data_IF_231850691198
#
_entry.id   IF_231850691198
#
_cell.length_a   1.000
_cell.length_b   1.000
_cell.length_c   1.000
_cell.angle_alpha   90.00
_cell.angle_beta   90.00
_cell.angle_gamma   90.00
#
_symmetry.space_group_name_H-M   'P 1'
#
loop_
_entity.id
_entity.type
_entity.pdbx_description
1 polymer ?
#
# COMPACT_ATOMS: atom_id res chain seq x y z
N UNK A 1 4.13 -55.82 -84.59
CA UNK A 1 3.92 -55.48 -83.48
C UNK A 1 3.31 -53.81 -83.24
N UNK A 2 2.24 -53.22 -83.50
CA UNK A 2 1.55 -52.27 -83.51
C UNK A 2 0.09 -52.01 -82.52
N UNK A 3 -0.24 -53.35 -82.56
CA UNK A 3 -1.77 -53.68 -82.05
C UNK A 3 -1.69 -53.58 -80.58
N UNK A 4 -0.49 -54.40 -80.08
CA UNK A 4 0.24 -54.42 -78.62
C UNK A 4 0.39 -53.19 -78.11
N UNK A 5 0.77 -52.41 -78.26
CA UNK A 5 1.34 -51.01 -78.18
C UNK A 5 -0.33 -50.31 -77.04
N UNK A 6 -0.90 -49.96 -78.38
CA UNK A 6 -2.44 -49.43 -78.28
C UNK A 6 -3.36 -50.04 -76.93
N UNK A 7 -3.08 -51.75 -77.26
CA UNK A 7 -3.74 -52.24 -75.83
C UNK A 7 -3.25 -52.18 -74.58
N UNK A 8 -1.53 -51.78 -74.36
CA UNK A 8 -1.15 -51.50 -73.29
C UNK A 8 -1.19 -50.28 -72.98
N UNK A 9 -1.72 -49.14 -73.34
CA UNK A 9 -1.86 -47.52 -73.35
C UNK A 9 -3.07 -47.62 -73.24
N UNK A 10 -4.36 -48.27 -73.52
CA UNK A 10 -5.91 -48.09 -72.88
C UNK A 10 -5.46 -48.88 -71.49
N UNK A 11 -4.98 -50.32 -71.52
CA UNK A 11 -4.86 -50.65 -69.59
C UNK A 11 -4.40 -49.83 -68.96
N UNK A 12 -3.72 -48.92 -69.11
CA UNK A 12 -2.52 -47.94 -68.46
C UNK A 12 -4.08 -47.10 -67.73
N UNK A 13 -4.21 -46.81 -68.78
CA UNK A 13 -5.15 -45.17 -69.19
C UNK A 13 -6.35 -45.90 -68.43
N UNK A 14 -7.02 -47.05 -68.03
CA UNK A 14 -8.12 -48.21 -67.20
C UNK A 14 -7.33 -47.91 -65.48
N UNK A 15 -6.25 -48.43 -65.58
CA UNK A 15 -5.58 -48.43 -64.21
C UNK A 15 -5.22 -47.36 -63.91
N UNK A 16 -4.84 -46.02 -63.95
CA UNK A 16 -5.10 -44.81 -63.38
C UNK A 16 -6.62 -44.09 -63.19
N UNK A 17 -7.36 -44.38 -63.92
CA UNK A 17 -8.63 -44.11 -63.58
C UNK A 17 -9.00 -44.58 -62.25
N UNK A 18 -8.68 -45.78 -61.93
CA UNK A 18 -9.07 -46.85 -60.24
C UNK A 18 -8.59 -45.95 -59.05
N UNK A 19 -7.53 -45.36 -58.78
CA UNK A 19 -6.63 -44.22 -58.02
C UNK A 19 -7.40 -43.51 -57.80
N UNK A 20 -7.98 -42.61 -58.62
CA UNK A 20 -8.24 -41.40 -58.53
C UNK A 20 -10.13 -40.86 -57.68
N UNK A 21 -10.53 -42.09 -57.34
CA UNK A 21 -11.63 -42.39 -56.72
C UNK A 21 -11.30 -42.83 -55.30
N UNK A 22 -10.52 -42.70 -54.84
CA UNK A 22 -10.09 -43.14 -52.98
C UNK A 22 -9.62 -42.23 -52.47
N UNK A 23 -9.27 -40.83 -53.08
CA UNK A 23 -8.80 -40.02 -51.85
C UNK A 23 -10.01 -38.95 -51.82
N UNK A 24 -10.98 -38.68 -51.58
CA UNK A 24 -11.49 -37.40 -51.42
C UNK A 24 -13.16 -38.10 -50.43
N UNK A 25 -12.87 -37.65 -49.35
CA UNK A 25 -14.44 -37.89 -48.59
C UNK A 25 -14.63 -36.78 -48.20
N UNK A 26 -15.30 -36.22 -48.83
CA UNK A 26 -16.11 -34.57 -48.24
C UNK A 26 -17.15 -35.19 -46.81
N UNK A 27 -16.66 -34.56 -45.90
CA UNK A 27 -17.49 -34.17 -44.75
C UNK A 27 -18.52 -33.65 -44.88
N UNK A 28 -19.53 -33.36 -45.44
CA UNK A 28 -20.53 -32.11 -45.23
C UNK A 28 -21.32 -32.17 -43.57
N UNK A 29 -21.08 -31.27 -42.52
CA UNK A 29 -21.33 -31.33 -41.49
C UNK A 29 -22.48 -30.23 -40.97
N UNK A 30 -23.47 -30.47 -41.18
CA UNK A 30 -24.39 -29.47 -40.77
C UNK A 30 -24.53 -29.08 -39.12
N UNK A 31 -24.00 -28.32 -38.38
CA UNK A 31 -23.85 -27.63 -37.25
C UNK A 31 -25.19 -26.94 -36.98
N UNK A 32 -26.27 -27.39 -36.07
CA UNK A 32 -27.02 -26.83 -35.56
C UNK A 32 -26.98 -26.64 -34.16
N UNK A 33 -26.39 -25.29 -33.67
CA UNK A 33 -26.64 -25.33 -32.32
C UNK A 33 -27.13 -23.42 -31.95
N UNK A 34 -27.85 -23.26 -30.97
CA UNK A 34 -28.20 -22.20 -30.10
C UNK A 34 -27.54 -20.61 -30.72
N UNK A 35 -28.35 -20.21 -31.28
CA UNK A 35 -27.62 -18.84 -31.74
C UNK A 35 -26.98 -17.66 -30.94
N UNK A 36 -27.59 -17.93 -29.73
CA UNK A 36 -27.26 -17.38 -28.22
C UNK A 36 -25.81 -17.98 -27.53
N UNK A 37 -24.82 -17.59 -27.40
CA UNK A 37 -23.32 -17.69 -26.72
C UNK A 37 -23.60 -17.18 -25.11
N UNK A 38 -22.58 -18.04 -24.39
CA UNK A 38 -22.64 -17.59 -23.25
C UNK A 38 -22.19 -15.93 -23.27
N UNK A 39 -22.88 -15.00 -22.49
CA UNK A 39 -22.64 -13.33 -22.45
C UNK A 39 -21.62 -13.34 -21.19
N UNK A 40 -20.41 -13.17 -21.20
CA UNK A 40 -19.85 -12.82 -20.39
C UNK A 40 -20.06 -11.51 -19.52
N UNK A 41 -20.99 -11.54 -18.99
CA UNK A 41 -20.97 -9.80 -17.88
C UNK A 41 -19.64 -9.50 -16.61
N UNK A 42 -19.29 -8.47 -17.20
CA UNK A 42 -18.10 -7.59 -16.98
C UNK A 42 -19.20 -7.44 -15.83
N UNK A 43 -18.87 -7.87 -13.93
CA UNK A 43 -18.98 -7.20 -12.96
C UNK A 43 -18.36 -5.41 -13.09
N UNK A 44 -19.39 -4.65 -12.35
CA UNK A 44 -18.83 -3.35 -12.33
C UNK A 44 -17.86 -2.91 -11.59
N UNK A 45 -17.25 -2.19 -11.49
CA UNK A 45 -16.08 -1.84 -10.94
C UNK A 45 -16.41 -1.10 -9.04
N UNK A 46 -15.57 -1.72 -8.31
CA UNK A 46 -15.37 -1.45 -7.09
C UNK A 46 -14.85 -0.38 -6.40
N UNK A 47 -15.90 0.87 -6.17
CA UNK A 47 -14.27 2.15 -6.00
C UNK A 47 -14.39 2.12 -4.53
N UNK A 48 -13.53 2.10 -3.61
CA UNK A 48 -13.30 2.43 -2.57
C UNK A 48 -12.65 3.81 -1.91
N UNK A 49 -13.57 4.55 -1.03
CA UNK A 49 -12.90 5.29 -0.37
C UNK A 49 -11.70 5.31 0.31
N UNK A 50 -10.90 6.09 0.53
CA UNK A 50 -9.26 5.75 1.34
C UNK A 50 -9.89 7.00 2.13
N UNK A 51 -9.31 6.14 3.62
CA UNK A 51 -9.53 6.94 5.01
C UNK A 51 -9.47 8.23 4.71
N UNK A 52 -9.83 9.59 5.34
CA UNK A 52 -9.04 10.92 5.93
C UNK A 52 -8.05 10.55 7.22
N UNK A 53 -6.71 10.96 6.80
CA UNK A 53 -5.86 10.66 8.08
C UNK A 53 -5.54 11.91 8.76
N UNK A 54 -6.40 12.77 9.81
CA UNK A 54 -6.25 13.37 10.54
C UNK A 54 -4.99 13.94 11.30
N UNK A 55 -3.35 14.25 10.99
CA UNK A 55 -2.37 14.81 11.76
C UNK A 55 -2.94 15.55 12.87
N UNK A 56 -2.50 15.07 13.98
CA UNK A 56 -3.37 15.60 15.63
C UNK A 56 -1.84 16.66 16.13
N UNK A 57 -1.62 18.08 16.14
CA UNK A 57 -0.48 18.32 16.47
C UNK A 57 -0.49 17.76 17.69
N UNK A 58 0.85 17.59 18.42
CA UNK A 58 0.94 16.92 19.73
C UNK A 58 1.05 18.45 20.89
N UNK A 59 -0.01 17.84 22.08
CA UNK A 59 -0.01 18.92 23.02
C UNK A 59 1.12 19.30 23.64
N UNK A 60 1.21 20.41 24.13
CA UNK A 60 2.41 21.55 24.47
C UNK A 60 2.00 20.85 26.14
N UNK A 61 2.97 19.98 26.37
CA UNK A 61 3.06 19.67 27.99
C UNK A 61 3.95 20.58 28.40
N UNK A 62 3.43 21.59 29.32
CA UNK A 62 4.33 22.63 30.38
C UNK A 62 4.11 21.61 31.88
N UNK A 63 5.64 21.89 31.91
CA UNK A 63 5.75 21.08 32.92
C UNK A 63 5.92 21.93 34.05
N UNK A 64 4.88 21.78 34.76
CA UNK A 64 4.45 22.47 35.88
C UNK A 64 5.47 22.20 37.62
N UNK A 65 6.47 21.24 37.50
CA UNK A 65 7.49 20.85 38.73
C UNK A 65 8.02 22.14 39.22
N UNK A 66 7.64 23.37 38.53
CA UNK A 66 8.68 24.35 39.41
C UNK A 66 7.78 24.61 39.94
N UNK A 67 7.51 24.27 41.66
CA UNK A 67 6.78 24.93 42.43
C UNK A 67 7.58 26.62 42.67
N UNK A 68 6.27 27.54 43.60
CA UNK A 68 6.93 28.71 43.38
C UNK A 68 7.86 28.71 44.93
N UNK A 69 9.16 28.98 44.71
CA UNK A 69 10.32 29.26 46.12
C UNK A 69 10.56 30.14 46.30
N UNK A 70 10.01 30.52 47.51
CA UNK A 70 10.08 31.57 48.92
C UNK A 70 11.38 31.78 49.11
N UNK A 71 11.72 33.34 49.09
CA UNK A 71 12.93 33.37 49.61
C UNK A 71 12.68 34.21 50.86
N UNK A 72 14.00 33.83 52.04
CA UNK A 72 14.40 34.92 52.84
C UNK A 72 15.32 35.70 52.88
N UNK A 73 15.83 36.90 52.93
CA UNK A 73 16.94 37.95 52.90
C UNK A 73 18.31 37.38 54.14
N UNK A 74 19.05 37.28 53.85
CA UNK A 74 20.32 36.67 55.21
C UNK A 74 21.22 37.72 54.34
N UNK A 75 21.84 38.69 56.34
CA UNK A 75 22.68 39.38 55.93
C UNK A 75 23.97 38.95 56.38
N UNK A 76 24.86 38.27 55.84
CA UNK A 76 26.14 37.70 56.40
C UNK A 76 26.89 38.42 57.18
N UNK A 77 27.53 39.87 57.12
CA UNK A 77 28.09 40.34 58.27
C UNK A 77 27.39 40.55 59.23
N UNK A 78 25.95 40.46 59.76
CA UNK A 78 25.18 40.61 60.71
C UNK A 78 24.56 39.50 61.59
N UNK A 79 24.73 37.98 60.69
CA UNK A 79 24.44 36.79 60.80
C UNK A 79 23.06 37.02 61.25
N UNK A 80 22.41 37.26 60.84
CA UNK A 80 20.62 37.67 60.61
C UNK A 80 19.79 37.77 59.79
N UNK A 81 18.53 37.52 59.34
CA UNK A 81 17.33 37.56 58.65
C UNK A 81 17.01 39.13 58.04
N UNK A 82 16.28 39.57 57.96
CA UNK A 82 15.57 40.51 57.30
C UNK A 82 14.48 40.37 58.18
N UNK A 83 13.81 40.80 59.22
CA UNK A 83 13.50 41.98 59.58
C UNK A 83 14.51 42.23 60.30
N UNK A 84 15.08 41.43 61.57
CA UNK A 84 15.76 41.60 62.38
C UNK A 84 17.29 42.37 62.22
N UNK A 85 17.79 42.59 61.04
CA UNK A 85 18.65 43.21 60.44
C UNK A 85 17.84 44.48 59.69
N UNK A 86 17.74 45.49 59.34
CA UNK A 86 16.90 46.11 58.76
C UNK A 86 17.83 47.10 57.46
N UNK A 87 19.25 47.44 57.74
CA UNK A 87 19.62 47.48 57.11
C UNK A 87 20.92 46.40 56.49
N UNK A 88 21.80 45.84 55.83
CA UNK A 88 22.93 44.89 55.47
C UNK A 88 24.34 45.92 54.61
N UNK A 89 25.32 45.99 55.33
CA UNK A 89 26.06 46.91 54.76
C UNK A 89 27.11 46.10 53.84
N UNK A 90 26.44 45.22 53.28
CA UNK A 90 26.68 43.97 51.93
C UNK A 90 25.43 43.45 51.77
N UNK A 91 25.36 43.17 50.44
CA UNK A 91 24.26 42.80 49.67
C UNK A 91 23.78 41.52 50.39
N UNK A 92 22.22 41.82 50.54
CA UNK A 92 21.64 40.67 50.68
C UNK A 92 21.57 39.50 50.13
N UNK A 93 21.38 38.17 50.40
CA UNK A 93 21.93 36.98 50.26
C UNK A 93 20.93 35.70 50.46
N UNK A 94 19.84 35.74 49.09
CA UNK A 94 18.35 34.96 49.05
C UNK A 94 18.85 33.54 49.48
N UNK A 95 17.78 33.04 51.11
CA UNK A 95 18.19 31.65 51.00
C UNK A 95 16.71 31.28 50.87
N UNK A 96 16.72 29.84 50.16
CA UNK A 96 14.96 29.76 49.80
C UNK A 96 14.31 29.45 51.53
N UNK A 97 12.89 29.69 51.29
CA UNK A 97 12.79 29.74 52.51
C UNK A 97 12.17 27.92 53.07
N UNK A 98 12.46 27.38 52.23
CA UNK A 98 11.86 26.05 52.37
C UNK A 98 13.16 24.90 52.19
N UNK A 99 13.61 24.08 52.75
CA UNK A 99 14.66 22.83 52.98
C UNK A 99 14.53 22.31 51.59
N UNK A 100 15.31 22.18 50.81
CA UNK A 100 15.56 21.40 49.45
C UNK A 100 15.19 19.87 49.43
N UNK A 101 13.44 19.19 49.30
CA UNK A 101 13.64 18.23 49.65
C UNK A 101 12.25 17.35 50.66
N UNK A 102 11.34 18.52 51.53
CA UNK A 102 10.35 18.44 52.06
C UNK A 102 9.12 18.09 51.06
#
# INVERSE_FOLDING_TARGET
MKPLTKSIIAVLLAVASGAALAHGRVHLGVHVGPYWGPWWVMPPPVYYSQPIVIEREPPIVIDQTVAPVDYWYFCRPANAYYPYVKDCPAAWERVPAKPAGQ
#
